data_IF_545400928819
#
_entry.id   IF_545400928819
#
_cell.length_a   1.000
_cell.length_b   1.000
_cell.length_c   1.000
_cell.angle_alpha   90.00
_cell.angle_beta   90.00
_cell.angle_gamma   90.00
#
_symmetry.space_group_name_H-M   'P 1'
#
loop_
_entity.id
_entity.type
_entity.pdbx_description
1 polymer ?
#
# COMPACT_ATOMS: atom_id res chain seq x y z
N UNK A 1 -5.87 11.84 5.68
CA UNK A 1 -4.77 10.84 5.56
C UNK A 1 -4.51 10.92 3.52
N UNK A 2 -3.00 10.88 3.52
CA UNK A 2 -2.94 10.34 2.05
C UNK A 2 -3.64 8.70 1.84
N UNK A 3 -4.23 8.70 0.64
CA UNK A 3 -4.43 7.36 0.02
C UNK A 3 -3.65 6.85 -0.69
N UNK A 4 -3.17 5.64 -0.90
CA UNK A 4 -2.06 5.59 -1.87
C UNK A 4 -2.61 4.05 -2.64
N UNK A 5 -2.68 3.32 -3.86
CA UNK A 5 -2.86 2.45 -4.36
C UNK A 5 -1.77 1.33 -3.87
N UNK A 6 -1.94 -0.20 -4.13
CA UNK A 6 -0.55 -0.61 -3.78
C UNK A 6 0.80 -0.39 -4.20
N UNK A 7 0.84 -0.46 -5.84
CA UNK A 7 1.81 0.03 -6.28
C UNK A 7 2.56 1.30 -5.82
N UNK A 8 1.82 2.82 -5.60
CA UNK A 8 2.05 3.58 -5.08
C UNK A 8 2.56 3.82 -3.52
N UNK A 9 2.49 2.69 -2.80
CA UNK A 9 1.94 2.79 -1.33
C UNK A 9 3.71 2.14 -1.14
N UNK A 10 3.93 0.97 -2.16
CA UNK A 10 5.40 0.31 -2.59
C UNK A 10 6.12 1.04 -2.42
N UNK A 11 6.10 1.80 -3.84
CA UNK A 11 6.94 2.82 -4.33
C UNK A 11 7.55 4.15 -3.31
N UNK A 12 6.60 4.72 -2.38
CA UNK A 12 6.59 5.74 -1.41
C UNK A 12 6.97 5.68 -0.51
N UNK A 13 6.08 4.45 0.14
CA UNK A 13 6.08 4.17 1.88
C UNK A 13 7.02 3.33 2.25
N UNK A 14 7.18 2.63 1.34
CA UNK A 14 8.11 0.91 1.52
C UNK A 14 10.07 1.59 1.37
N UNK A 15 10.92 1.36 1.54
CA UNK A 15 12.30 1.14 1.59
C UNK A 15 12.60 0.15 0.83
N UNK A 16 13.59 0.05 0.14
CA UNK A 16 13.82 -1.74 -0.12
C UNK A 16 13.88 -2.87 0.42
N UNK A 17 14.24 -2.57 1.62
CA UNK A 17 14.02 -3.43 2.56
C UNK A 17 13.14 -3.87 3.14
N UNK A 18 12.08 -3.10 3.14
CA UNK A 18 10.05 -3.29 3.68
C UNK A 18 9.74 -4.34 2.23
N UNK A 19 10.15 -3.46 1.15
CA UNK A 19 9.41 -4.51 0.05
C UNK A 19 10.30 -5.38 -0.25
N UNK A 20 11.36 -5.84 0.64
CA UNK A 20 11.39 -7.56 0.23
C UNK A 20 10.70 -8.20 1.85
N UNK A 21 10.28 -7.69 3.00
CA UNK A 21 10.27 -8.24 3.78
C UNK A 21 8.18 -8.37 3.46
N UNK A 22 7.40 -6.96 2.80
CA UNK A 22 6.46 -7.00 2.99
C UNK A 22 5.60 -7.66 1.28
N UNK A 23 5.05 -8.95 1.59
CA UNK A 23 4.39 -9.57 0.91
C UNK A 23 3.42 -8.86 0.33
N UNK A 24 2.42 -9.21 -0.88
CA UNK A 24 1.48 -8.58 -1.36
C UNK A 24 0.22 -9.53 -0.34
N UNK A 25 0.48 -10.73 0.18
CA UNK A 25 -0.70 -10.71 0.52
C UNK A 25 -0.64 -10.42 2.39
N UNK A 26 0.61 -9.60 2.57
CA UNK A 26 0.10 -9.20 3.68
C UNK A 26 -0.45 -7.43 3.75
N UNK A 27 -0.31 -6.86 2.90
CA UNK A 27 -1.17 -5.81 2.22
C UNK A 27 -2.73 -5.96 1.97
N UNK A 28 -3.41 -5.17 2.83
CA UNK A 28 -4.63 -5.20 3.27
C UNK A 28 -5.37 -3.83 2.36
N UNK A 29 -6.23 -3.98 1.25
CA UNK A 29 -6.72 -3.25 0.75
C UNK A 29 -8.23 -2.92 1.27
N UNK A 30 -8.29 -1.22 1.08
CA UNK A 30 -9.53 -0.86 1.81
C UNK A 30 -10.66 -1.54 0.16
N UNK A 31 -11.88 -1.74 0.95
CA UNK A 31 -13.03 -2.56 0.53
C UNK A 31 -13.37 -1.38 -0.86
N UNK A 32 -13.33 -0.25 -0.26
CA UNK A 32 -14.02 0.42 -1.11
C UNK A 32 -12.78 1.30 -2.09
N UNK A 33 -13.09 1.84 -2.86
CA UNK A 33 -12.18 2.71 -4.12
C UNK A 33 -12.00 3.85 -3.91
N UNK A 34 -11.03 4.65 -3.65
CA UNK A 34 -10.70 6.24 -3.54
C UNK A 34 -9.96 6.42 -4.42
N UNK A 35 -9.47 8.07 -4.19
CA UNK A 35 -7.94 8.39 -4.81
C UNK A 35 -7.06 8.55 -4.45
N UNK A 36 -6.02 7.88 -5.33
CA UNK A 36 -4.71 7.33 -5.38
C UNK A 36 -3.62 8.60 -5.27
N UNK A 37 -3.42 9.03 -4.23
CA UNK A 37 -2.56 10.56 -4.08
C UNK A 37 -1.50 10.26 -5.10
N UNK A 38 -1.16 9.32 -5.07
CA UNK A 38 -0.04 8.94 -5.88
C UNK A 38 0.16 9.15 -7.45
N UNK A 39 -0.42 8.56 -7.59
CA UNK A 39 -1.10 8.41 -9.10
C UNK A 39 -2.13 8.60 -9.59
N UNK A 40 -2.97 9.65 -8.77
CA UNK A 40 -4.14 10.67 -9.08
C UNK A 40 -5.42 9.69 -9.39
N UNK A 41 -5.74 8.31 -9.63
CA UNK A 41 -6.19 7.26 -10.26
C UNK A 41 -7.68 7.00 -8.83
N UNK A 42 -8.40 6.58 -9.01
CA UNK A 42 -9.94 6.29 -8.28
C UNK A 42 -9.56 5.22 -8.49
N UNK A 43 -8.85 4.03 -7.47
CA UNK A 43 -8.77 2.33 -7.14
C UNK A 43 -8.88 2.20 -5.89
N UNK A 44 -7.99 1.07 -5.92
CA UNK A 44 -8.30 0.22 -4.72
C UNK A 44 -7.03 1.02 -4.13
N UNK A 45 -7.16 1.15 -2.73
CA UNK A 45 -6.44 1.55 -1.81
C UNK A 45 -5.83 1.20 -0.84
N UNK A 46 -4.37 0.95 -0.08
CA UNK A 46 -3.77 0.25 0.90
C UNK A 46 -4.71 0.79 1.98
N UNK A 47 -5.36 0.03 2.82
CA UNK A 47 -5.80 0.23 4.39
C UNK A 47 -4.53 0.09 5.49
N UNK A 48 -4.18 -0.89 5.41
CA UNK A 48 -2.92 -1.53 6.48
C UNK A 48 -2.09 -2.27 6.06
N UNK A 49 -1.40 -2.80 6.88
CA UNK A 49 -0.02 -3.58 6.27
C UNK A 49 0.04 -4.45 7.65
N UNK A 50 0.00 -6.03 7.59
CA UNK A 50 -0.09 -6.91 8.34
C UNK A 50 1.32 -7.33 8.91
N UNK A 51 2.33 -6.75 9.70
CA UNK A 51 3.67 -6.93 9.50
C UNK A 51 4.04 -8.15 10.46
N UNK A 52 5.04 -8.53 9.67
CA UNK A 52 5.81 -10.47 10.44
C UNK A 52 6.99 -9.79 11.16
N UNK A 53 6.46 -9.10 12.72
CA UNK A 53 7.78 -8.75 13.06
C UNK A 53 8.66 -10.07 13.77
N UNK A 54 9.78 -10.19 13.01
CA UNK A 54 11.11 -11.48 13.63
C UNK A 54 12.46 -10.67 13.75
#
# INVERSE_FOLDING_TARGET
MAEFCKDCFKKYLLSSEDRERIKDENIVMFPIKDLCEGCGEIKSVVDYVIWRGD
#
